data_IF_690166558598
#
_entry.id   IF_690166558598
#
_cell.length_a   1.000
_cell.length_b   1.000
_cell.length_c   1.000
_cell.angle_alpha   90.00
_cell.angle_beta   90.00
_cell.angle_gamma   90.00
#
_symmetry.space_group_name_H-M   'P 1'
#
loop_
_entity.id
_entity.type
_entity.pdbx_description
1 polymer ?
#
# COMPACT_ATOMS: atom_id res chain seq x y z
N UNK A 1 -2.07 5.88 7.61
CA UNK A 1 -3.27 5.62 8.58
C UNK A 1 -4.90 5.66 7.82
N UNK A 2 -5.42 4.68 8.03
CA UNK A 2 -7.03 4.75 6.83
C UNK A 2 -7.78 5.73 7.84
N UNK A 3 -8.09 6.78 7.37
CA UNK A 3 -9.07 7.70 7.75
C UNK A 3 -9.76 7.92 8.69
N UNK A 4 -10.81 6.07 8.47
CA UNK A 4 -11.80 6.22 8.53
C UNK A 4 -12.11 4.87 10.05
N UNK A 5 -12.14 5.30 11.13
CA UNK A 5 -12.15 4.08 12.10
C UNK A 5 -13.81 3.56 12.10
N UNK A 6 -14.21 4.32 11.37
CA UNK A 6 -16.19 4.34 11.38
C UNK A 6 -16.45 3.47 9.71
N UNK A 7 -17.11 2.65 10.27
CA UNK A 7 -17.44 1.63 8.91
C UNK A 7 -18.48 2.27 7.51
N UNK A 8 -19.44 2.89 8.21
CA UNK A 8 -20.00 3.30 7.57
C UNK A 8 -19.44 4.85 7.32
N UNK A 9 -18.85 5.50 7.35
CA UNK A 9 -17.78 6.74 6.46
C UNK A 9 -16.93 5.83 5.76
N UNK A 10 -16.28 4.80 6.12
CA UNK A 10 -15.42 3.91 4.87
C UNK A 10 -16.98 3.67 3.33
N UNK A 11 -17.62 2.93 3.91
CA UNK A 11 -18.30 2.38 3.23
C UNK A 11 -19.01 3.69 2.34
N UNK A 12 -19.81 5.28 2.68
CA UNK A 12 -19.79 6.47 2.22
C UNK A 12 -18.71 6.62 1.17
N UNK A 13 -17.66 6.87 1.85
CA UNK A 13 -16.39 7.13 1.16
C UNK A 13 -16.28 6.44 -0.60
N UNK A 14 -16.65 4.97 -0.04
CA UNK A 14 -16.16 3.88 -1.19
C UNK A 14 -16.67 4.34 -2.64
N UNK A 15 -18.59 4.34 -1.78
CA UNK A 15 -19.21 4.69 -2.75
C UNK A 15 -19.50 5.98 -3.15
N UNK A 16 -18.71 6.91 -2.94
CA UNK A 16 -18.85 8.10 -3.71
C UNK A 16 -17.99 8.05 -4.64
N UNK A 17 -16.51 7.57 -3.97
CA UNK A 17 -15.37 7.00 -5.08
C UNK A 17 -15.74 6.45 -6.20
N UNK A 18 -16.36 5.33 -5.53
CA UNK A 18 -16.54 4.67 -6.80
C UNK A 18 -18.00 5.45 -7.89
N UNK A 19 -18.92 5.92 -7.65
CA UNK A 19 -19.61 7.14 -8.29
C UNK A 19 -18.63 7.94 -9.36
N UNK A 20 -17.83 8.40 -8.39
CA UNK A 20 -16.94 9.42 -9.24
C UNK A 20 -15.27 9.04 -10.37
N UNK A 21 -15.33 7.40 -9.94
CA UNK A 21 -14.34 6.88 -11.06
C UNK A 21 -15.08 5.49 -11.24
N UNK A 22 -16.39 5.55 -12.36
CA UNK A 22 -16.63 4.07 -12.78
C UNK A 22 -15.83 3.36 -13.76
N UNK A 23 -14.85 3.98 -14.21
CA UNK A 23 -14.17 2.98 -15.19
C UNK A 23 -13.21 2.51 -14.13
N UNK A 24 -12.37 2.61 -12.94
CA UNK A 24 -11.92 2.11 -11.80
C UNK A 24 -12.54 0.71 -11.12
N UNK A 25 -13.90 1.41 -10.62
CA UNK A 25 -14.90 0.43 -10.59
C UNK A 25 -14.73 -0.89 -11.50
N UNK A 26 -14.93 -0.25 -12.61
CA UNK A 26 -15.55 -1.30 -13.95
C UNK A 26 -13.97 -2.12 -13.74
N UNK A 27 -12.74 -1.64 -14.41
CA UNK A 27 -12.15 -2.50 -14.21
C UNK A 27 -11.31 -3.44 -13.13
N UNK A 28 -12.01 -2.44 -11.92
CA UNK A 28 -11.68 -3.90 -10.77
C UNK A 28 -12.74 -4.76 -10.75
N UNK A 29 -13.92 -4.51 -11.34
CA UNK A 29 -15.48 -5.84 -11.24
C UNK A 29 -14.59 -6.42 -12.43
N UNK A 30 -14.50 -6.39 -13.64
CA UNK A 30 -14.16 -6.89 -14.77
C UNK A 30 -13.52 -8.32 -14.72
N UNK A 31 -12.60 -7.77 -13.50
CA UNK A 31 -11.19 -8.60 -13.23
C UNK A 31 -11.79 -10.21 -12.06
N UNK A 32 -13.23 -10.35 -12.25
CA UNK A 32 -13.72 -11.42 -11.30
C UNK A 32 -13.44 -12.61 -12.58
N UNK A 33 -12.18 -12.50 -12.52
CA UNK A 33 -11.57 -13.98 -12.82
C UNK A 33 -11.15 -15.22 -11.06
N UNK A 34 -10.89 -16.36 -11.61
CA UNK A 34 -10.64 -16.58 -10.35
C UNK A 34 -9.51 -16.28 -9.61
N UNK A 35 -8.32 -15.54 -10.33
CA UNK A 35 -7.30 -15.07 -9.82
C UNK A 35 -7.35 -13.64 -9.23
N UNK A 36 -8.85 -13.03 -8.86
CA UNK A 36 -9.28 -11.70 -8.48
C UNK A 36 -10.01 -12.26 -7.22
N UNK A 37 -10.57 -13.62 -6.35
CA UNK A 37 -10.98 -14.21 -5.89
C UNK A 37 -9.49 -14.71 -4.65
N UNK A 38 -9.13 -15.16 -5.54
CA UNK A 38 -7.73 -15.75 -4.44
C UNK A 38 -7.07 -14.58 -4.07
N UNK A 39 -6.73 -13.65 -4.85
CA UNK A 39 -6.19 -12.29 -4.18
C UNK A 39 -7.05 -11.68 -3.35
N UNK A 40 -8.23 -11.29 -3.30
CA UNK A 40 -9.21 -11.37 -2.10
C UNK A 40 -9.22 -12.33 -0.85
N UNK A 41 -9.01 -13.50 -0.91
CA UNK A 41 -8.89 -14.34 -0.08
C UNK A 41 -7.71 -14.18 0.67
N UNK A 42 -6.57 -13.89 -0.12
CA UNK A 42 -4.76 -13.68 0.47
C UNK A 42 -5.01 -12.58 1.50
N UNK A 43 -6.23 -11.59 1.05
CA UNK A 43 -5.82 -10.19 1.78
C UNK A 43 -6.48 -10.14 2.92
N UNK A 44 -8.34 -11.19 3.08
CA UNK A 44 -8.17 -11.56 4.09
C UNK A 44 -7.73 -11.90 5.15
N UNK A 45 -7.05 -13.37 4.49
CA UNK A 45 -6.41 -14.08 5.48
C UNK A 45 -5.13 -13.45 5.92
N UNK A 46 -4.07 -13.01 5.56
CA UNK A 46 -2.99 -12.08 5.87
C UNK A 46 -3.63 -11.00 6.65
N UNK A 47 -4.31 -10.18 5.46
CA UNK A 47 -4.23 -9.06 6.62
C UNK A 47 -5.71 -8.42 7.31
N UNK A 48 -6.61 -9.15 7.17
CA UNK A 48 -7.98 -9.14 7.56
C UNK A 48 -8.77 -7.81 6.89
N UNK A 49 -8.39 -7.51 5.61
CA UNK A 49 -8.62 -6.34 5.14
C UNK A 49 -9.33 -6.84 4.27
N UNK A 50 -10.86 -6.54 3.50
CA UNK A 50 -11.37 -6.46 2.71
C UNK A 50 -11.16 -5.77 1.40
N UNK A 51 -11.85 -6.60 0.27
CA UNK A 51 -11.47 -5.68 -1.17
C UNK A 51 -11.81 -4.19 -1.38
N UNK A 52 -13.20 -3.83 -0.83
CA UNK A 52 -13.75 -2.55 -0.56
C UNK A 52 -12.67 -1.64 0.37
N UNK A 53 -11.93 -1.91 1.49
CA UNK A 53 -10.85 -1.60 2.47
C UNK A 53 -9.97 -1.15 1.08
N UNK A 54 -9.02 -2.10 1.05
CA UNK A 54 -8.31 -1.92 -0.08
C UNK A 54 -8.70 -0.87 -1.16
N UNK A 55 -9.46 -1.20 -2.29
CA UNK A 55 -10.20 -0.11 -3.20
C UNK A 55 -10.03 0.90 -2.57
N UNK A 56 -10.12 1.43 -1.33
CA UNK A 56 -10.82 3.06 -0.92
C UNK A 56 -9.00 3.06 -0.30
N UNK A 57 -8.61 2.52 0.11
CA UNK A 57 -6.66 2.57 0.77
C UNK A 57 -5.74 3.40 -0.53
N UNK A 58 -6.61 2.49 -1.35
CA UNK A 58 -5.21 2.89 -2.54
C UNK A 58 -6.10 4.15 -3.62
N UNK A 59 -7.38 4.40 -3.71
CA UNK A 59 -8.44 5.63 -3.74
C UNK A 59 -7.59 6.93 -2.62
N UNK A 60 -7.23 6.55 -1.85
CA UNK A 60 -6.72 7.81 -1.08
C UNK A 60 -5.22 8.02 -1.27
N UNK A 61 -4.99 7.28 -1.66
CA UNK A 61 -2.99 7.23 -2.32
C UNK A 61 -2.99 7.79 -3.64
N UNK A 62 -3.90 8.05 -4.33
CA UNK A 62 -4.26 8.57 -5.83
C UNK A 62 -3.67 7.19 -6.77
N UNK A 63 -4.12 5.66 -6.23
CA UNK A 63 -3.22 4.54 -6.63
C UNK A 63 -1.81 4.75 -6.82
N UNK A 64 -1.10 4.98 -6.17
CA UNK A 64 -0.06 5.55 -5.49
C UNK A 64 0.95 5.02 -4.56
N UNK A 65 2.19 4.59 -4.67
CA UNK A 65 2.73 4.40 -3.30
C UNK A 65 3.02 5.32 -2.32
N UNK A 66 2.85 5.15 -1.29
CA UNK A 66 2.43 6.07 0.07
C UNK A 66 4.31 6.97 0.03
N UNK A 67 5.31 5.87 0.35
CA UNK A 67 6.79 6.71 0.33
C UNK A 67 6.90 7.24 -0.91
N UNK A 68 7.39 6.72 -2.01
CA UNK A 68 7.67 7.20 -3.48
C UNK A 68 6.84 8.11 -4.54
N UNK A 69 5.81 7.77 -4.36
CA UNK A 69 4.41 8.93 -4.83
C UNK A 69 4.13 8.32 -6.43
N UNK A 70 4.88 6.71 -6.79
CA UNK A 70 4.67 6.41 -8.45
C UNK A 70 3.34 4.97 -8.24
N UNK A 71 2.96 5.03 -9.35
CA UNK A 71 2.04 3.98 -9.60
C UNK A 71 2.81 2.73 -9.84
N UNK A 72 2.28 1.70 -9.96
CA UNK A 72 2.44 0.48 -10.45
C UNK A 72 3.58 0.57 -11.26
N UNK A 73 2.75 1.21 -12.99
CA UNK A 73 2.47 1.28 -14.31
C UNK A 73 4.20 2.39 -14.35
N UNK A 74 4.11 3.46 -14.14
CA UNK A 74 5.46 3.98 -13.80
C UNK A 74 6.92 3.46 -13.30
N UNK A 75 6.77 2.59 -12.67
CA UNK A 75 7.90 1.75 -12.02
C UNK A 75 8.04 0.32 -13.04
N UNK A 76 7.58 0.31 -14.03
CA UNK A 76 7.31 -0.80 -15.00
C UNK A 76 7.65 -2.22 -14.13
N UNK A 77 7.18 -2.24 -13.31
CA UNK A 77 6.56 -3.52 -12.43
C UNK A 77 5.63 -4.51 -12.83
N UNK A 78 6.35 -5.57 -12.49
CA UNK A 78 5.17 -7.16 -13.26
C UNK A 78 3.72 -7.13 -12.13
N UNK A 79 4.19 -6.61 -10.76
CA UNK A 79 3.08 -7.04 -10.16
C UNK A 79 2.26 -6.13 -10.35
N UNK A 80 1.06 -5.58 -10.64
CA UNK A 80 0.20 -5.05 -10.83
C UNK A 80 -0.80 -3.93 -9.46
N UNK A 81 -0.60 -4.59 -8.65
CA UNK A 81 -0.76 -3.92 -7.17
C UNK A 81 0.40 -3.33 -6.28
N UNK A 82 -0.42 -2.45 -5.38
CA UNK A 82 0.58 -2.54 -4.55
C UNK A 82 0.10 -3.55 -3.13
N UNK A 83 1.25 -3.40 -2.36
CA UNK A 83 1.42 -3.86 -1.10
C UNK A 83 1.02 -3.51 -0.38
N UNK A 84 0.36 -4.42 1.09
CA UNK A 84 -0.07 -3.89 1.91
C UNK A 84 1.00 -3.73 2.95
N UNK A 85 0.65 -2.32 3.63
CA UNK A 85 1.95 -1.90 4.55
C UNK A 85 1.45 -1.91 5.68
N UNK A 86 2.12 -3.00 6.95
CA UNK A 86 1.75 -3.00 8.33
C UNK A 86 3.06 -2.10 9.22
N UNK A 87 2.33 -2.04 10.18
CA UNK A 87 3.11 -1.92 11.62
C UNK A 87 3.43 -3.45 12.54
N UNK A 88 5.05 -3.23 12.42
CA UNK A 88 5.80 -4.53 12.33
C UNK A 88 5.94 -4.66 13.97
N UNK A 89 5.67 -3.71 14.69
CA UNK A 89 6.00 -3.68 16.27
C UNK A 89 4.59 -4.06 16.71
N UNK A 90 3.19 -3.74 16.19
CA UNK A 90 2.07 -4.32 16.35
C UNK A 90 1.90 -5.66 16.08
N UNK A 91 2.06 -5.87 14.89
CA UNK A 91 2.49 -7.42 14.16
C UNK A 91 3.79 -7.73 13.49
N UNK A 92 4.17 -8.95 14.27
CA UNK A 92 5.72 -9.55 13.62
C UNK A 92 5.12 -10.43 12.57
N UNK A 93 5.80 -10.44 11.71
CA UNK A 93 5.94 -10.88 10.26
C UNK A 93 5.19 -10.40 9.42
N UNK A 94 4.10 -11.83 8.28
CA UNK A 94 3.65 -11.19 7.29
C UNK A 94 2.14 -10.81 7.44
N UNK A 95 1.79 -11.51 8.11
CA UNK A 95 0.25 -10.78 9.09
C UNK A 95 -0.27 -9.97 9.64
N UNK A 96 -1.09 -9.39 9.32
CA UNK A 96 -1.60 -7.95 10.23
C UNK A 96 -2.89 -8.69 11.28
N UNK A 97 -3.55 -7.74 12.16
CA UNK A 97 -4.25 -7.73 12.78
C UNK A 97 -5.55 -6.92 12.49
N UNK A 98 -5.30 -6.16 11.27
CA UNK A 98 -6.31 -5.63 10.34
C UNK A 98 -6.54 -4.27 11.14
N UNK A 99 -5.54 -3.92 11.87
CA UNK A 99 -5.99 -2.47 12.88
C UNK A 99 -4.24 -2.12 12.05
N UNK A 100 -3.46 -2.08 12.31
CA UNK A 100 -2.08 -1.66 11.80
C UNK A 100 -1.77 -1.50 10.72
N UNK A 101 -2.99 -1.37 9.96
CA UNK A 101 -2.22 -0.94 8.35
C UNK A 101 -2.03 0.54 8.22
N UNK A 102 -0.89 0.60 7.50
CA UNK A 102 0.10 2.55 7.42
C UNK A 102 -0.14 2.61 6.14
N UNK A 103 -0.06 2.04 4.94
CA UNK A 103 -0.46 2.19 3.84
C UNK A 103 -0.30 0.80 2.93
N UNK A 104 -0.34 1.24 1.42
CA UNK A 104 0.22 0.67 0.11
C UNK A 104 1.03 1.11 -0.08
N UNK A 105 2.50 0.04 -0.64
CA UNK A 105 3.66 0.01 -0.98
C UNK A 105 3.84 -0.33 -2.22
N UNK A 106 4.84 0.40 -2.45
CA UNK A 106 4.87 -0.57 -4.36
C UNK A 106 6.13 -1.97 -4.05
N UNK A 107 6.68 -2.45 -4.81
CA UNK A 107 7.17 -3.56 -4.47
C UNK A 107 9.17 -3.23 -4.49
N UNK A 108 9.02 -2.35 -4.66
CA UNK A 108 10.64 -1.57 -4.41
C UNK A 108 10.52 -0.98 -2.72
N UNK A 109 9.50 -0.48 -2.30
CA UNK A 109 9.70 0.50 -1.32
C UNK A 109 9.09 -0.29 -0.08
N UNK A 110 7.93 -1.15 -0.24
CA UNK A 110 7.99 -2.07 1.11
C UNK A 110 9.32 -3.08 1.31
N UNK A 111 9.38 -3.99 0.85
CA UNK A 111 10.77 -4.83 0.95
C UNK A 111 12.04 -3.91 1.52
N UNK A 112 12.19 -2.40 0.99
CA UNK A 112 13.54 -1.53 1.26
C UNK A 112 13.30 -1.50 2.89
N UNK A 113 11.92 -0.25 3.58
CA UNK A 113 11.50 -0.27 4.57
C UNK A 113 12.02 -1.47 5.54
N UNK A 114 11.29 -2.48 5.05
CA UNK A 114 11.51 -3.84 5.99
C UNK A 114 12.60 -4.71 6.46
N UNK A 115 13.45 -4.04 5.61
CA UNK A 115 15.05 -4.94 5.06
C UNK A 115 15.97 -4.02 6.00
N UNK A 116 15.44 -2.48 6.37
CA UNK A 116 15.92 -1.46 7.17
C UNK A 116 15.38 -1.95 8.72
N UNK A 117 14.37 -2.98 9.17
CA UNK A 117 13.56 -3.21 10.26
C UNK A 117 12.59 -2.27 10.66
N UNK A 118 12.07 -1.36 9.80
CA UNK A 118 10.69 -0.34 9.93
C UNK A 118 11.42 0.75 10.98
N UNK A 119 12.56 0.62 11.17
CA UNK A 119 13.61 1.79 12.12
C UNK A 119 13.61 3.10 11.17
N UNK A 120 12.68 4.00 11.74
CA UNK A 120 13.31 5.41 11.56
C UNK A 120 14.64 5.96 11.51
N UNK A 121 15.06 5.55 12.64
CA UNK A 121 17.23 6.35 12.62
C UNK A 121 17.88 5.54 11.53
N UNK A 122 17.43 3.97 11.20
CA UNK A 122 18.18 3.76 10.33
C UNK A 122 17.96 4.33 8.78
N UNK A 123 16.78 4.27 8.66
CA UNK A 123 16.26 5.12 7.21
C UNK A 123 16.93 6.31 7.50
N UNK A 124 16.83 7.24 8.21
CA UNK A 124 17.65 8.17 8.03
C UNK A 124 19.21 8.38 7.81
N UNK A 125 19.67 7.50 8.45
CA UNK A 125 21.34 7.06 8.56
C UNK A 125 21.63 6.51 6.96
N UNK A 126 20.55 6.09 6.06
CA UNK A 126 20.62 5.20 4.66
C UNK A 126 20.61 6.56 3.62
N UNK A 127 19.92 7.38 4.01
CA UNK A 127 19.79 8.77 3.32
C UNK A 127 21.07 9.81 4.05
N UNK A 128 21.60 9.96 4.92
CA UNK A 128 22.89 10.69 5.01
C UNK A 128 24.01 9.64 4.41
N UNK A 129 23.68 8.56 4.83
CA UNK A 129 25.21 7.86 3.56
C UNK A 129 25.05 8.09 2.22
N UNK A 130 24.24 7.86 1.65
CA UNK A 130 23.86 7.93 0.33
C UNK A 130 23.94 10.06 0.06
N UNK A 131 23.81 10.58 0.77
CA UNK A 131 23.85 12.31 0.64
C UNK A 131 25.64 12.84 1.08
N UNK A 132 26.16 12.15 1.96
CA UNK A 132 27.45 12.24 1.76
C UNK A 132 28.33 11.61 0.66
N UNK A 133 27.94 10.69 -0.08
CA UNK A 133 29.03 10.56 -1.06
C UNK A 133 28.60 11.30 -2.44
N UNK A 134 27.59 11.86 -2.48
CA UNK A 134 26.84 12.59 -3.19
C UNK A 134 27.75 14.46 -3.12
N UNK A 135 27.50 14.55 -2.18
CA UNK A 135 28.28 15.77 -1.54
C UNK A 135 29.82 15.58 -1.91
N UNK A 136 30.56 14.90 -1.47
CA UNK A 136 31.66 14.30 -1.78
C UNK A 136 32.48 14.23 -3.64
N UNK A 137 31.89 13.79 -4.00
CA UNK A 137 31.24 13.99 -5.29
C UNK A 137 30.92 14.22 -6.69
N UNK A 138 30.43 15.51 -6.01
CA UNK A 138 30.03 16.28 -6.82
C UNK A 138 28.71 16.22 -7.81
N UNK A 139 27.83 16.02 -6.77
CA UNK A 139 26.37 16.20 -7.70
C UNK A 139 25.71 17.63 -7.70
#
# INVERSE_FOLDING_TARGET
MMPFKDRQKLLDYVKNYAAKHPDIVKKCRENFTKAGKRWADGLMRKFKMTREQYIAKSALQDHKCAICGRTQEELNVRAKRLSVDHDRQCCSGEKSCGKCWRGLLCSYCNPAIGALGDDPERLKKAAEYIESWRKLNGS
#
